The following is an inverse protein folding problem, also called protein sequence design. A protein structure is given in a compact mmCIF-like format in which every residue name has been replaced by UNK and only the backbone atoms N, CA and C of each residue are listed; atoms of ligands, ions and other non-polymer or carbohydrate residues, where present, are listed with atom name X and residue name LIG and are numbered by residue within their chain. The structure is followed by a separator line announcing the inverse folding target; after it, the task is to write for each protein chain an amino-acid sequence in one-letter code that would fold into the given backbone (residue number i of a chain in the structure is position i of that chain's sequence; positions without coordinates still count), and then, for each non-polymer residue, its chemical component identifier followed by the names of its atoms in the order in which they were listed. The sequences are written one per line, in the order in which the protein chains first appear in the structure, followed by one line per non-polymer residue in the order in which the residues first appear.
data_IF_604470441240
#
_entry.id   IF_604470441240
#
_cell.length_a   1.000
_cell.length_b   1.000
_cell.length_c   1.000
_cell.angle_alpha   90.00
_cell.angle_beta   90.00
_cell.angle_gamma   90.00
#
_symmetry.space_group_name_H-M   'P 1'
#
loop_
_entity.id
_entity.type
_entity.pdbx_description
1 polymer ?
#
# COMPACT_ATOMS: atom_id res chain seq x y z
N UNK A 1 -12.63 21.43 -11.36
CA UNK A 1 -13.32 19.58 -11.97
C UNK A 1 -14.36 19.35 -11.20
N UNK A 2 -15.20 18.67 -11.93
CA UNK A 2 -16.63 18.20 -10.83
C UNK A 2 -16.33 16.79 -10.72
N UNK A 3 -16.21 16.34 -9.49
CA UNK A 3 -16.51 14.84 -8.44
C UNK A 3 -17.60 14.23 -8.55
N UNK A 4 -17.48 13.11 -9.01
CA UNK A 4 -18.76 12.57 -8.73
C UNK A 4 -18.96 11.40 -7.28
N UNK A 5 -19.49 11.58 -6.38
CA UNK A 5 -19.14 10.27 -5.36
C UNK A 5 -19.92 9.74 -6.07
N UNK A 6 -19.73 7.92 -5.99
CA UNK A 6 -21.19 6.85 -6.05
C UNK A 6 -22.39 7.17 -4.70
N UNK A 7 -23.20 7.43 -5.23
CA UNK A 7 -23.87 7.52 -4.10
C UNK A 7 -24.95 8.74 -3.89
N UNK A 8 -24.02 9.81 -4.40
CA UNK A 8 -24.31 11.04 -3.98
C UNK A 8 -25.17 11.70 -5.14
N UNK A 9 -25.98 12.69 -4.86
CA UNK A 9 -27.11 13.02 -5.96
C UNK A 9 -26.53 14.37 -6.27
N UNK A 10 -26.01 14.87 -5.70
CA UNK A 10 -25.04 16.55 -5.87
C UNK A 10 -23.42 16.49 -6.52
N UNK A 11 -23.05 17.05 -7.46
CA UNK A 11 -21.72 16.20 -7.83
C UNK A 11 -20.72 17.49 -6.94
N UNK A 12 -19.67 17.44 -6.17
CA UNK A 12 -19.15 18.05 -5.83
C UNK A 12 -17.91 19.34 -6.93
N UNK A 13 -18.28 20.26 -7.05
CA UNK A 13 -17.48 20.94 -7.81
C UNK A 13 -16.38 22.20 -7.12
N UNK A 14 -15.09 21.19 -7.47
CA UNK A 14 -13.96 21.72 -7.25
C UNK A 14 -12.93 22.88 -8.56
N UNK A 15 -12.93 23.94 -8.26
CA UNK A 15 -11.52 24.42 -9.04
C UNK A 15 -9.99 24.17 -8.89
N UNK A 16 -9.28 23.71 -9.61
CA UNK A 16 -7.74 22.99 -9.60
C UNK A 16 -7.39 23.71 -10.53
N UNK A 17 -6.27 24.51 -10.19
CA UNK A 17 -5.16 25.47 -10.44
C UNK A 17 -3.57 25.49 -10.32
N UNK A 18 -2.36 25.37 -10.92
CA UNK A 18 -1.62 25.91 -10.96
C UNK A 18 -1.13 27.77 -11.03
N UNK A 19 -2.32 28.16 -11.28
CA UNK A 19 -1.86 29.35 -11.37
C UNK A 19 -1.88 30.16 -9.53
N UNK A 20 -0.27 30.80 -9.53
CA UNK A 20 0.10 31.47 -8.72
C UNK A 20 -0.39 32.17 -8.07
N UNK A 21 -1.58 33.25 -9.04
CA UNK A 21 -2.48 34.45 -8.58
C UNK A 21 -3.04 34.23 -7.58
N UNK A 22 -3.87 32.79 -7.52
CA UNK A 22 -5.08 32.28 -6.68
C UNK A 22 -4.42 31.61 -5.57
N UNK A 23 -3.15 32.00 -4.66
CA UNK A 23 -2.77 31.75 -3.80
C UNK A 23 -3.43 31.73 -2.34
N UNK A 24 -3.74 33.01 -2.33
CA UNK A 24 -4.69 33.53 -1.28
C UNK A 24 -5.78 33.44 -1.16
N UNK A 25 -6.73 33.01 -2.35
CA UNK A 25 -7.84 32.79 -2.81
C UNK A 25 -8.48 31.39 -2.55
N UNK A 26 -7.30 30.30 -2.37
CA UNK A 26 -7.77 28.94 -2.82
C UNK A 26 -7.79 28.63 -1.49
N UNK A 27 -8.68 27.56 -1.11
CA UNK A 27 -9.36 27.06 -0.14
C UNK A 27 -8.35 26.07 0.49
N UNK A 28 -7.56 25.28 0.00
CA UNK A 28 -6.34 24.35 -0.08
C UNK A 28 -5.49 25.05 -1.30
N UNK A 29 -4.14 24.67 -0.28
CA UNK A 29 -2.63 24.85 -1.47
C UNK A 29 -2.24 23.28 -0.77
N UNK A 30 -1.92 22.66 -2.51
CA UNK A 30 -1.15 21.45 -1.79
C UNK A 30 0.09 21.18 -2.30
N UNK A 31 0.85 21.09 -1.54
CA UNK A 31 2.50 21.01 -1.66
C UNK A 31 3.06 19.34 -2.01
N UNK A 32 3.89 18.80 -3.27
CA UNK A 32 4.67 17.90 -3.03
C UNK A 32 5.99 18.67 -2.30
N UNK A 33 6.09 17.19 -1.46
CA UNK A 33 7.49 17.34 -0.77
C UNK A 33 8.26 16.80 -1.25
N UNK A 34 8.33 15.85 -2.36
CA UNK A 34 9.33 15.89 -3.30
C UNK A 34 9.97 16.84 -3.89
N UNK A 35 9.49 17.92 -4.37
CA UNK A 35 9.95 18.91 -5.02
C UNK A 35 10.03 19.99 -4.07
N UNK A 36 9.77 20.10 -2.79
CA UNK A 36 9.51 21.57 -1.96
C UNK A 36 10.96 22.27 -1.70
N UNK A 37 10.79 23.03 -2.27
CA UNK A 37 11.80 24.45 -1.89
C UNK A 37 11.06 25.42 -0.92
N UNK A 38 11.71 25.49 0.01
CA UNK A 38 11.11 26.72 1.16
C UNK A 38 11.30 28.35 0.88
N UNK A 39 12.54 28.70 -0.27
CA UNK A 39 12.59 30.13 -1.18
C UNK A 39 10.84 29.95 -1.70
N UNK A 40 10.57 29.02 -2.33
CA UNK A 40 8.82 29.24 -3.40
C UNK A 40 8.27 29.23 -2.58
N UNK A 41 7.78 29.10 -1.45
CA UNK A 41 6.76 28.76 -0.85
C UNK A 41 5.75 30.07 -0.72
N UNK A 42 4.72 30.17 -0.43
CA UNK A 42 3.72 31.52 -0.03
C UNK A 42 4.11 32.10 1.11
N UNK A 43 4.66 32.87 0.89
CA UNK A 43 4.89 33.78 2.40
C UNK A 43 3.98 33.99 2.84
N UNK A 44 2.63 34.29 2.21
CA UNK A 44 1.08 34.83 3.01
C UNK A 44 0.16 33.32 3.19
N UNK A 45 -0.84 33.29 4.26
CA UNK A 45 -1.29 31.98 4.66
C UNK A 45 -2.75 32.62 4.84
N UNK A 46 -3.78 32.38 4.20
CA UNK A 46 -5.14 32.83 4.71
C UNK A 46 -5.58 32.20 5.93
N UNK A 47 -6.80 32.67 6.63
CA UNK A 47 -6.51 32.17 8.03
C UNK A 47 -7.05 30.98 8.10
N UNK A 48 -8.29 30.54 6.91
CA UNK A 48 -8.50 29.05 6.78
C UNK A 48 -8.42 28.72 5.28
N UNK A 49 -6.99 28.85 5.34
CA UNK A 49 -6.79 28.01 3.93
C UNK A 49 -5.64 26.46 4.65
N UNK A 50 -6.19 25.05 3.72
CA UNK A 50 -5.58 23.90 3.71
C UNK A 50 -4.52 23.88 3.24
N UNK A 51 -3.31 23.69 4.27
CA UNK A 51 -2.10 23.32 3.44
C UNK A 51 -2.00 21.74 3.43
N UNK A 52 -1.98 20.70 2.54
CA UNK A 52 -1.72 19.30 2.37
C UNK A 52 -0.41 19.24 1.68
N UNK A 53 -0.36 18.29 2.27
CA UNK A 53 1.22 17.39 2.27
C UNK A 53 1.13 16.41 1.53
N UNK A 54 1.39 16.55 0.12
CA UNK A 54 0.91 15.51 -0.68
C UNK A 54 2.19 13.78 -0.68
N UNK A 55 2.35 13.16 -0.27
CA UNK A 55 3.31 12.05 -0.22
C UNK A 55 2.81 11.34 -1.49
N UNK A 56 3.36 11.44 -2.95
CA UNK A 56 3.12 10.11 -3.81
C UNK A 56 3.53 9.41 -3.86
N UNK A 57 4.93 9.68 -3.57
CA UNK A 57 5.82 8.66 -3.19
C UNK A 57 6.35 8.30 -2.42
N UNK A 58 7.94 7.15 -2.33
CA UNK A 58 8.38 7.14 -0.84
C UNK A 58 9.46 8.33 -0.67
N UNK A 59 9.22 8.62 0.52
CA UNK A 59 10.26 9.61 1.15
C UNK A 59 11.33 9.15 2.00
N UNK A 60 12.46 9.59 1.72
CA UNK A 60 13.63 8.49 2.26
C UNK A 60 13.42 8.93 3.92
N UNK A 61 13.96 7.90 4.36
CA UNK A 61 14.18 8.21 5.84
C UNK A 61 14.99 9.61 6.37
N UNK A 62 14.15 9.56 7.56
CA UNK A 62 15.05 11.21 7.90
C UNK A 62 16.63 11.21 8.42
N UNK A 63 17.73 12.23 7.98
CA UNK A 63 18.91 11.44 7.77
C UNK A 63 20.01 11.02 6.72
N UNK A 64 19.10 10.15 5.92
CA UNK A 64 19.57 9.42 4.60
C UNK A 64 19.81 10.88 3.75
N UNK A 65 20.55 11.79 3.95
CA UNK A 65 21.45 12.85 2.96
C UNK A 65 21.54 11.89 1.57
N UNK A 66 20.39 12.47 0.58
CA UNK A 66 20.62 12.64 -1.01
C UNK A 66 20.65 14.17 -1.17
N UNK A 67 21.79 14.56 -2.35
CA UNK A 67 21.44 15.70 -3.10
C UNK A 67 20.02 16.44 -3.18
N UNK A 68 19.38 14.98 -3.32
CA UNK A 68 17.68 15.44 -4.51
C UNK A 68 16.41 14.51 -3.00
N UNK A 69 17.19 14.94 -1.23
CA UNK A 69 16.17 14.38 -0.30
C UNK A 69 15.77 15.92 -0.28
N UNK A 70 14.42 16.00 -0.08
CA UNK A 70 13.54 17.15 -0.18
C UNK A 70 13.30 17.05 1.38
N UNK A 71 13.98 15.51 2.18
CA UNK A 71 13.35 15.34 3.98
C UNK A 71 14.14 16.22 4.67
N UNK A 72 15.35 16.43 3.96
CA UNK A 72 16.21 17.24 4.91
C UNK A 72 15.93 18.63 5.23
N UNK A 73 14.92 19.76 4.03
CA UNK A 73 14.05 20.27 4.74
C UNK A 73 12.69 20.44 5.20
N UNK A 74 11.66 19.35 5.43
CA UNK A 74 10.80 18.46 6.33
C UNK A 74 10.66 19.16 7.73
N UNK A 75 11.83 19.20 8.29
CA UNK A 75 12.11 19.38 9.47
C UNK A 75 11.69 21.46 9.74
N UNK A 76 12.00 21.58 8.92
CA UNK A 76 11.57 23.47 8.64
C UNK A 76 10.62 23.66 8.63
N UNK A 77 9.70 22.62 8.42
CA UNK A 77 8.17 23.09 7.68
C UNK A 77 7.37 22.15 8.68
N UNK A 78 8.29 21.77 9.96
CA UNK A 78 6.81 21.23 10.59
C UNK A 78 5.96 22.06 11.35
N UNK A 79 4.81 21.53 11.56
CA UNK A 79 3.77 22.04 11.69
C UNK A 79 2.91 22.67 10.91
N UNK A 80 3.13 23.23 9.76
CA UNK A 80 3.11 23.66 8.36
C UNK A 80 1.51 23.30 7.93
N UNK A 81 1.49 22.44 7.70
CA UNK A 81 0.81 21.05 7.06
C UNK A 81 -0.59 20.81 7.86
N UNK A 82 -1.72 21.44 7.57
CA UNK A 82 -3.06 20.69 7.90
C UNK A 82 -3.32 19.09 7.95
N UNK A 83 -3.35 18.73 6.36
CA UNK A 83 -3.85 17.66 6.27
C UNK A 83 -2.38 16.79 5.35
N UNK A 84 -2.26 15.61 5.78
CA UNK A 84 -1.32 14.54 4.73
C UNK A 84 -2.51 13.83 3.77
N UNK A 85 -1.65 13.68 2.96
CA UNK A 85 -2.22 13.40 1.23
C UNK A 85 -1.36 11.76 0.99
N UNK A 86 -1.95 10.68 0.73
CA UNK A 86 -1.03 10.09 0.53
C UNK A 86 -1.25 8.08 0.82
N UNK A 87 -0.60 7.11 0.14
CA UNK A 87 -0.91 5.69 0.17
C UNK A 87 -1.18 4.97 1.83
N UNK A 88 -1.04 5.64 2.39
CA UNK A 88 -0.94 4.90 3.99
C UNK A 88 -2.17 5.01 4.62
N UNK A 89 -3.08 4.52 5.30
CA UNK A 89 -3.96 4.17 5.47
C UNK A 89 -4.49 5.33 6.90
N UNK A 90 -3.15 5.92 7.62
CA UNK A 90 -3.33 6.60 8.37
C UNK A 90 -3.63 7.88 7.96
N UNK A 91 -3.39 8.39 6.72
CA UNK A 91 -3.06 9.70 6.14
C UNK A 91 -4.80 10.33 6.13
N UNK A 92 -4.70 11.65 6.44
CA UNK A 92 -5.89 12.20 6.51
C UNK A 92 -7.03 11.99 5.23
N UNK A 93 -6.04 12.04 3.59
CA UNK A 93 -6.32 12.12 2.43
C UNK A 93 -5.91 10.41 2.01
N UNK A 94 -6.31 9.42 2.24
CA UNK A 94 -6.01 8.33 1.24
C UNK A 94 -5.86 8.24 -0.18
N UNK A 95 -5.14 8.28 -0.36
CA UNK A 95 -5.33 8.33 -1.99
C UNK A 95 -6.23 6.85 -2.80
N UNK A 96 -6.87 7.34 -3.31
CA UNK A 96 -7.38 6.16 -4.64
C UNK A 96 -6.58 4.92 -4.72
N UNK A 97 -7.22 3.56 -4.44
CA UNK A 97 -6.42 2.60 -4.98
C UNK A 97 -7.63 1.26 -5.75
N UNK A 98 -7.07 0.99 -6.60
CA UNK A 98 -7.95 -0.07 -7.16
C UNK A 98 -8.51 -1.32 -6.10
N UNK A 99 -10.10 -0.91 -6.35
CA UNK A 99 -11.00 -1.76 -5.49
C UNK A 99 -11.82 -3.06 -6.80
N UNK A 100 -12.51 -3.56 -5.85
CA UNK A 100 -12.90 -4.92 -6.55
C UNK A 100 -14.02 -5.29 -6.61
N UNK A 101 -14.70 -5.12 -7.60
CA UNK A 101 -16.54 -5.51 -7.64
C UNK A 101 -16.61 -7.25 -8.42
N UNK A 102 -17.19 -8.60 -7.60
CA UNK A 102 -17.11 -9.58 -7.57
C UNK A 102 -18.75 -9.42 -7.96
N UNK A 103 -18.98 -10.11 -8.84
CA UNK A 103 -20.39 -10.77 -9.47
C UNK A 103 -20.64 -11.89 -8.34
N UNK A 104 -22.20 -11.19 -8.09
CA UNK A 104 -23.10 -12.49 -7.83
C UNK A 104 -23.81 -13.00 -9.58
N UNK A 105 -23.72 -14.22 -9.64
CA UNK A 105 -24.08 -15.08 -10.90
C UNK A 105 -25.33 -14.26 -11.66
N UNK A 106 -24.52 -13.12 -12.78
CA UNK A 106 -25.73 -12.79 -13.44
C UNK A 106 -25.36 -11.52 -14.45
N UNK A 107 -24.41 -10.67 -13.77
CA UNK A 107 -23.92 -9.09 -14.55
C UNK A 107 -22.74 -9.00 -15.47
N UNK A 108 -22.96 -7.92 -16.27
CA UNK A 108 -21.60 -8.33 -17.33
C UNK A 108 -20.70 -7.18 -16.61
N UNK A 109 -18.99 -8.15 -16.63
CA UNK A 109 -18.68 -6.77 -16.21
C UNK A 109 -18.17 -5.38 -17.01
N UNK A 110 -18.45 -4.43 -16.20
CA UNK A 110 -17.95 -3.17 -17.22
C UNK A 110 -15.90 -2.94 -16.76
N UNK A 111 -15.40 -3.97 -16.22
CA UNK A 111 -14.14 -3.72 -15.70
C UNK A 111 -13.34 -4.62 -16.31
N UNK A 112 -11.88 -4.30 -15.96
CA UNK A 112 -11.14 -5.52 -16.69
C UNK A 112 -11.09 -6.66 -16.05
N UNK A 113 -11.56 -7.92 -16.43
CA UNK A 113 -10.97 -9.47 -16.01
C UNK A 113 -9.70 -9.66 -15.42
N UNK A 114 -9.71 -10.64 -14.88
CA UNK A 114 -8.02 -10.91 -13.89
C UNK A 114 -7.56 -11.95 -15.02
N UNK A 115 -6.02 -12.08 -15.23
CA UNK A 115 -5.93 -13.21 -15.93
C UNK A 115 -6.56 -14.62 -14.78
N UNK A 116 -7.04 -15.69 -15.93
CA UNK A 116 -7.11 -16.91 -15.32
C UNK A 116 -6.01 -17.40 -14.77
N UNK A 117 -5.44 -18.40 -13.63
CA UNK A 117 -4.75 -19.22 -12.64
C UNK A 117 -4.56 -19.79 -14.29
N UNK A 118 -3.11 -20.08 -13.98
CA UNK A 118 -2.21 -21.30 -15.24
C UNK A 118 -2.89 -22.78 -14.68
N UNK A 119 -3.06 -23.13 -15.80
CA UNK A 119 -3.70 -24.75 -15.44
C UNK A 119 -2.41 -25.61 -14.63
N UNK A 120 -1.37 -25.45 -15.07
CA UNK A 120 0.14 -25.66 -14.68
C UNK A 120 0.34 -25.11 -13.69
N UNK A 121 -0.27 -24.57 -12.48
CA UNK A 121 -0.09 -24.33 -11.25
C UNK A 121 0.54 -25.31 -10.35
N UNK A 122 1.86 -25.40 -10.58
CA UNK A 122 2.98 -26.62 -10.45
C UNK A 122 3.25 -26.25 -9.12
N UNK A 123 3.14 -26.97 -7.33
CA UNK A 123 3.52 -26.78 -6.49
C UNK A 123 5.07 -27.12 -5.96
N UNK A 124 5.40 -27.62 -7.24
CA UNK A 124 6.90 -28.76 -6.98
C UNK A 124 8.30 -27.42 -6.96
N UNK A 125 7.76 -26.66 -7.59
CA UNK A 125 9.05 -25.76 -8.61
C UNK A 125 9.46 -24.63 -7.81
N UNK A 126 8.51 -24.49 -6.91
CA UNK A 126 8.61 -22.93 -6.24
C UNK A 126 8.74 -22.84 -4.69
N UNK A 127 9.87 -22.01 -4.05
CA UNK A 127 9.96 -21.79 -2.92
C UNK A 127 8.89 -21.12 -2.14
N UNK A 128 8.63 -21.23 -0.52
CA UNK A 128 7.62 -21.39 0.25
C UNK A 128 6.92 -19.99 0.02
N UNK A 129 7.10 -18.97 0.76
CA UNK A 129 7.25 -17.91 1.01
C UNK A 129 8.76 -16.66 0.77
N UNK A 130 8.20 -15.56 0.26
CA UNK A 130 9.18 -14.04 0.16
C UNK A 130 8.57 -12.84 0.78
N UNK A 131 9.63 -12.36 1.26
CA UNK A 131 9.28 -11.28 1.76
C UNK A 131 9.58 -9.77 1.74
N UNK A 132 9.83 -8.71 0.69
CA UNK A 132 9.96 -7.51 0.98
C UNK A 132 10.10 -6.57 2.16
N UNK A 133 11.41 -6.92 2.77
CA UNK A 133 11.37 -6.28 3.54
C UNK A 133 12.40 -4.51 3.13
N UNK A 134 11.78 -3.63 3.78
CA UNK A 134 12.63 -2.22 3.46
C UNK A 134 13.07 -1.90 4.59
N UNK A 135 14.02 -0.93 4.42
CA UNK A 135 15.56 -0.92 5.76
C UNK A 135 13.92 0.07 6.80
N UNK A 136 13.02 0.45 6.78
CA UNK A 136 12.10 0.78 7.31
C UNK A 136 11.57 -0.30 8.17
N UNK A 137 11.17 -1.22 7.91
CA UNK A 137 10.43 -1.90 8.48
C UNK A 137 11.51 -3.51 8.76
N UNK A 138 12.77 -3.70 8.70
CA UNK A 138 13.21 -3.91 9.38
C UNK A 138 13.41 -4.53 10.81
N UNK A 139 13.53 -3.42 11.29
CA UNK A 139 13.90 -3.08 12.69
C UNK A 139 12.69 -3.75 14.05
N UNK A 140 11.44 -3.10 13.41
CA UNK A 140 9.95 -3.97 13.86
C UNK A 140 9.82 -5.30 13.67
N UNK A 141 10.01 -6.11 12.50
CA UNK A 141 9.65 -7.13 12.52
C UNK A 141 10.60 -8.32 13.09
N UNK A 142 11.92 -7.88 13.48
CA UNK A 142 12.87 -8.49 14.01
C UNK A 142 12.25 -8.85 15.18
N UNK A 143 11.44 -8.00 15.66
CA UNK A 143 11.17 -7.98 17.34
C UNK A 143 9.67 -9.13 17.37
N UNK A 144 8.41 -8.00 16.13
CA UNK A 144 7.24 -8.59 16.25
C UNK A 144 7.24 -10.41 16.14
N UNK A 145 7.80 -10.59 14.66
CA UNK A 145 8.16 -12.00 14.42
C UNK A 145 8.72 -13.11 15.02
N UNK A 146 9.79 -12.73 15.73
CA UNK A 146 10.77 -13.33 16.30
C UNK A 146 11.83 -14.10 15.40
N UNK A 147 11.91 -13.67 14.18
CA UNK A 147 12.51 -14.33 13.13
C UNK A 147 14.02 -13.30 13.34
N UNK A 148 15.38 -14.38 13.55
CA UNK A 148 16.27 -13.17 13.73
C UNK A 148 16.72 -13.11 12.17
N UNK A 149 17.15 -12.23 11.55
CA UNK A 149 17.26 -11.90 10.10
C UNK A 149 18.56 -11.94 9.90
N UNK A 150 19.09 -13.05 10.85
CA UNK A 150 20.58 -13.90 10.06
C UNK A 150 20.50 -14.27 8.51
N UNK A 151 20.96 -13.92 7.99
CA UNK A 151 20.59 -14.45 6.43
C UNK A 151 21.37 -15.63 6.21
N UNK A 152 21.33 -16.77 6.72
CA UNK A 152 21.53 -17.99 6.67
C UNK A 152 20.56 -18.72 6.45
N UNK A 153 20.35 -19.49 5.20
CA UNK A 153 19.70 -20.40 5.24
C UNK A 153 19.99 -21.62 5.73
N UNK A 154 19.55 -21.51 7.08
CA UNK A 154 19.58 -22.61 8.08
C UNK A 154 18.27 -23.52 7.64
N UNK A 155 18.62 -24.87 7.34
CA UNK A 155 17.73 -26.24 7.07
C UNK A 155 17.43 -26.43 8.38
N UNK A 156 16.21 -25.58 8.77
CA UNK A 156 15.44 -27.08 9.86
C UNK A 156 14.47 -27.75 8.95
N UNK A 157 15.30 -28.49 8.62
CA UNK A 157 14.12 -30.01 8.20
C UNK A 157 13.39 -30.25 9.38
N UNK A 158 12.70 -29.29 9.79
CA UNK A 158 11.73 -29.99 10.80
C UNK A 158 10.23 -30.03 10.17
N UNK A 159 9.77 -31.37 10.19
CA UNK A 159 8.30 -30.81 9.05
C UNK A 159 7.60 -29.92 10.16
N UNK A 160 6.77 -29.35 8.95
CA UNK A 160 6.49 -28.14 9.38
C UNK A 160 7.04 -26.66 9.42
N UNK A 161 7.67 -26.72 8.95
CA UNK A 161 8.68 -25.14 8.44
C UNK A 161 7.66 -24.69 7.21
N UNK A 162 8.34 -23.33 7.69
CA UNK A 162 8.04 -23.06 6.36
C UNK A 162 9.59 -21.71 5.99
N UNK A 163 10.04 -21.95 4.70
CA UNK A 163 11.33 -21.14 4.85
C UNK A 163 10.75 -19.61 3.65
N UNK A 164 11.12 -18.96 4.81
CA UNK A 164 11.26 -17.11 4.66
C UNK A 164 12.06 -16.49 3.57
N UNK A 165 11.95 -16.37 2.51
CA UNK A 165 12.93 -15.64 2.00
C UNK A 165 12.84 -14.31 1.83
N UNK A 166 13.76 -13.35 2.12
CA UNK A 166 13.85 -12.06 2.32
C UNK A 166 14.48 -11.30 1.27
N UNK A 167 13.59 -10.67 1.04
CA UNK A 167 14.46 -9.77 -0.26
C UNK A 167 14.77 -8.09 0.73
N UNK A 168 16.16 -7.85 0.43
CA UNK A 168 16.14 -5.87 0.89
C UNK A 168 15.79 -5.36 0.11
N UNK A 169 15.20 -4.45 0.41
CA UNK A 169 13.87 -3.46 -1.02
C UNK A 169 15.14 -3.20 -2.01
N UNK A 170 14.00 -2.71 -3.21
CA UNK A 170 14.10 -2.66 -4.59
C UNK A 170 15.73 -1.88 -5.01
N UNK A 171 16.77 -2.33 -5.20
CA UNK A 171 17.78 -1.58 -5.93
C UNK A 171 18.96 -2.67 -5.70
N UNK A 172 18.99 -4.01 -4.98
CA UNK A 172 19.53 -5.23 -5.41
C UNK A 172 19.26 -5.46 -6.69
N UNK A 173 20.37 -6.47 -7.12
CA UNK A 173 20.87 -6.94 -8.34
C UNK A 173 19.63 -7.57 -8.77
N UNK A 174 18.75 -8.14 -8.09
CA UNK A 174 17.34 -9.56 -8.35
C UNK A 174 16.29 -8.21 -9.14
N UNK A 175 16.03 -7.08 -8.31
CA UNK A 175 14.63 -6.49 -9.17
C UNK A 175 14.81 -5.76 -8.48
N UNK A 176 14.50 -3.88 -9.53
CA UNK A 176 14.53 -2.49 -9.30
C UNK A 176 13.49 -2.08 -9.15
N UNK A 177 11.99 -2.48 -8.79
CA UNK A 177 11.27 -1.69 -8.83
C UNK A 177 10.06 -2.63 -7.85
N UNK A 178 9.01 -2.23 -7.53
CA UNK A 178 8.03 -3.15 -6.71
C UNK A 178 7.27 -4.11 -7.29
N UNK A 179 6.99 -3.39 -8.24
CA UNK A 179 6.74 -3.98 -9.72
C UNK A 179 7.44 -5.74 -10.33
N UNK A 180 8.70 -5.51 -10.35
CA UNK A 180 9.82 -6.18 -10.60
C UNK A 180 9.53 -7.31 -9.65
N UNK A 181 9.83 -6.89 -8.66
CA UNK A 181 10.22 -7.58 -7.69
C UNK A 181 8.72 -8.77 -7.35
N UNK A 182 7.73 -7.98 -7.11
CA UNK A 182 6.10 -9.03 -6.74
C UNK A 182 6.21 -9.94 -8.22
N UNK A 183 6.79 -9.46 -9.86
CA UNK A 183 6.55 -10.42 -10.82
C UNK A 183 7.21 -12.04 -10.44
N UNK A 184 9.33 -11.08 -9.63
CA UNK A 184 10.16 -12.45 -9.84
C UNK A 184 9.81 -13.09 -8.79
N UNK A 185 9.38 -12.49 -7.76
CA UNK A 185 8.68 -13.83 -6.46
C UNK A 185 7.41 -14.15 -7.17
N UNK A 186 6.42 -13.87 -8.00
CA UNK A 186 5.32 -14.73 -8.53
C UNK A 186 5.85 -16.09 -9.38
N UNK A 187 7.04 -16.02 -10.00
CA UNK A 187 7.70 -16.94 -10.62
C UNK A 187 8.30 -17.97 -9.91
N UNK A 188 8.72 -17.43 -8.21
CA UNK A 188 9.60 -18.32 -8.20
C UNK A 188 9.51 -18.75 -6.51
N UNK A 189 7.58 -18.20 -5.58
CA UNK A 189 7.11 -18.55 -4.41
C UNK A 189 5.87 -18.60 -4.71
N UNK A 190 5.41 -19.28 -3.65
CA UNK A 190 3.93 -19.37 -3.87
C UNK A 190 3.28 -18.49 -2.93
N UNK A 191 3.99 -17.91 -1.79
CA UNK A 191 3.40 -16.56 -0.97
C UNK A 191 4.26 -15.62 -0.91
N UNK A 192 3.47 -14.00 -0.98
CA UNK A 192 4.83 -13.04 -0.42
C UNK A 192 3.84 -12.42 0.74
N UNK A 193 4.55 -11.90 1.60
CA UNK A 193 4.70 -11.46 2.54
C UNK A 193 4.05 -10.18 2.62
N UNK A 194 3.10 -9.49 2.88
CA UNK A 194 2.35 -7.69 2.86
C UNK A 194 2.05 -7.65 4.22
N UNK A 195 3.01 -5.90 4.59
CA UNK A 195 2.02 -5.90 5.79
C UNK A 195 1.09 -4.57 6.00
N UNK A 196 0.07 -4.97 6.58
CA UNK A 196 -0.74 -3.73 6.47
C UNK A 196 -0.29 -2.37 7.27
N UNK A 197 0.13 -2.20 7.82
CA UNK A 197 1.11 -1.00 8.21
C UNK A 197 2.83 -0.71 7.50
N UNK A 198 2.79 -0.69 6.18
CA UNK A 198 4.41 -0.83 5.82
C UNK A 198 4.56 1.30 6.26
N UNK A 199 5.68 1.03 6.60
CA UNK A 199 6.32 1.85 7.26
C UNK A 199 7.22 2.82 6.20
N UNK A 200 7.35 2.11 5.22
CA UNK A 200 8.10 2.84 4.12
C UNK A 200 7.06 3.08 3.26
N UNK A 201 5.91 3.71 3.23
CA UNK A 201 4.94 4.68 1.97
C UNK A 201 4.26 3.93 1.05
N UNK A 202 4.66 2.57 0.96
CA UNK A 202 3.62 1.69 -0.10
C UNK A 202 2.11 1.40 0.30
N UNK A 203 1.67 1.32 -0.40
CA UNK A 203 0.21 0.52 -0.40
C UNK A 203 0.43 -0.52 0.46
N UNK A 204 -0.42 -1.03 1.34
CA UNK A 204 -1.03 -2.88 1.32
C UNK A 204 -1.32 -3.47 0.28
N UNK A 205 -1.86 -2.38 -0.48
CA UNK A 205 -3.63 -2.74 -1.34
C UNK A 205 -2.36 -2.36 -3.03
N UNK A 206 -0.82 -1.85 -3.32
CA UNK A 206 -0.39 -1.89 -4.67
C UNK A 206 0.14 -3.10 -4.18
N UNK A 207 0.98 -3.75 -3.28
CA UNK A 207 1.45 -4.96 -3.44
C UNK A 207 0.78 -6.28 -3.61
N UNK A 208 -0.59 -6.18 -2.86
CA UNK A 208 -1.51 -6.88 -3.46
C UNK A 208 -2.02 -7.27 -4.55
N UNK A 209 -2.43 -5.73 -5.35
CA UNK A 209 -2.95 -5.70 -6.58
C UNK A 209 -1.98 -6.27 -7.47
N UNK A 210 -0.73 -5.90 -7.76
CA UNK A 210 0.42 -6.45 -8.34
C UNK A 210 0.46 -7.94 -8.28
N UNK A 211 0.27 -8.42 -7.04
CA UNK A 211 0.40 -9.96 -6.69
C UNK A 211 -0.91 -10.49 -7.59
N UNK A 212 -1.99 -9.93 -7.23
CA UNK A 212 -3.24 -10.93 -8.20
C UNK A 212 -3.46 -11.22 -9.33
N UNK A 213 -2.14 -10.17 -9.90
CA UNK A 213 -1.95 -10.26 -11.53
C UNK A 213 -1.73 -11.40 -11.89
N UNK A 214 -0.62 -11.90 -10.87
CA UNK A 214 0.18 -13.64 -10.83
C UNK A 214 -0.46 -14.78 -10.36
N UNK A 215 0.15 -16.11 -10.34
CA UNK A 215 -0.60 -16.99 -9.69
C UNK A 215 0.12 -16.92 -8.21
N UNK A 216 0.13 -15.64 -7.38
CA UNK A 216 0.94 -15.72 -6.41
C UNK A 216 -0.10 -15.28 -4.72
N UNK A 217 -0.25 -15.96 -3.72
CA UNK A 217 -0.93 -15.29 -2.85
C UNK A 217 -0.69 -14.49 -1.81
N UNK A 218 -0.85 -13.52 -1.43
CA UNK A 218 -0.60 -12.33 -0.28
C UNK A 218 -1.00 -12.71 0.77
N UNK A 219 -0.15 -12.80 1.85
CA UNK A 219 -0.08 -13.30 3.33
C UNK A 219 0.23 -11.88 3.96
N UNK A 220 -1.44 -10.93 4.25
CA UNK A 220 -1.25 -10.20 4.87
C UNK A 220 -1.13 -10.19 6.60
N UNK A 221 -0.18 -9.20 7.06
CA UNK A 221 0.20 -9.27 8.36
C UNK A 221 -0.54 -8.17 9.04
N UNK A 222 -1.52 -8.20 9.86
CA UNK A 222 -2.38 -7.63 10.18
C UNK A 222 -2.79 -8.16 11.76
N UNK A 223 -3.46 -6.29 12.70
CA UNK A 223 -4.24 -7.30 13.84
C UNK A 223 -5.39 -7.76 13.76
N UNK A 224 -5.67 -8.19 14.63
CA UNK A 224 -6.40 -9.36 14.79
C UNK A 224 -8.27 -8.34 14.17
N UNK A 225 -8.76 -6.95 14.34
CA UNK A 225 -9.57 -6.91 14.23
C UNK A 225 -9.00 -5.48 12.93
N UNK A 226 -8.67 -5.97 12.18
CA UNK A 226 -8.28 -5.17 10.97
C UNK A 226 -9.32 -5.73 10.02
N UNK A 227 -9.53 -4.77 8.61
CA UNK A 227 -10.51 -5.25 7.61
C UNK A 227 -9.17 -4.87 6.78
N UNK A 228 -9.73 -5.87 5.34
CA UNK A 228 -9.18 -5.66 3.88
C UNK A 228 -10.49 -5.92 3.01
N UNK A 229 -10.25 -5.05 2.11
CA UNK A 229 -11.17 -4.49 1.32
C UNK A 229 -10.67 -5.45 -0.40
N UNK A 230 -10.23 -6.78 -0.49
CA UNK A 230 -10.15 -7.62 -1.13
C UNK A 230 -11.17 -8.71 -1.34
N UNK A 231 -10.98 -9.33 -2.98
CA UNK A 231 -12.11 -10.05 -3.03
C UNK A 231 -12.14 -11.70 -1.78
N UNK A 232 -13.38 -11.96 -1.32
CA UNK A 232 -13.07 -13.09 -0.40
C UNK A 232 -12.34 -14.61 -0.69
N UNK A 233 -11.61 -15.14 0.05
CA UNK A 233 -10.69 -15.80 -0.36
C UNK A 233 -9.34 -15.87 -0.92
N UNK A 234 -8.87 -14.45 -1.46
CA UNK A 234 -8.01 -13.86 -2.34
C UNK A 234 -6.69 -14.05 -1.28
N UNK A 235 -6.53 -13.82 -0.26
CA UNK A 235 -5.72 -13.88 0.79
C UNK A 235 -5.12 -14.21 1.77
N UNK A 236 -4.24 -14.54 2.49
CA UNK A 236 -4.62 -15.20 3.74
C UNK A 236 -3.58 -14.15 4.92
N UNK A 237 -4.29 -13.95 6.24
CA UNK A 237 -4.91 -12.83 7.13
C UNK A 237 -4.00 -13.12 7.99
N UNK A 238 -3.18 -13.03 8.89
CA UNK A 238 -2.42 -13.43 10.14
C UNK A 238 -3.50 -12.48 11.57
N UNK A 239 -4.55 -12.11 11.12
CA UNK A 239 -5.51 -11.69 12.09
C UNK A 239 -5.87 -12.37 12.68
N UNK A 240 -6.10 -13.78 12.55
CA UNK A 240 -6.63 -14.76 13.34
C UNK A 240 -5.63 -16.32 13.59
N UNK A 241 -4.31 -15.21 13.28
CA UNK A 241 -2.82 -16.85 13.46
C UNK A 241 -2.11 -16.13 14.64
N UNK A 242 -2.17 -15.19 15.39
CA UNK A 242 -1.91 -14.46 16.15
C UNK A 242 -0.38 -15.23 17.40
N UNK A 243 -0.63 -16.95 17.42
CA UNK A 243 -0.26 -17.19 18.00
C UNK A 243 1.52 -17.84 17.60
N UNK A 244 2.77 -18.11 18.14
CA UNK A 244 3.84 -18.27 17.67
C UNK A 244 3.97 -19.74 16.84
N UNK A 245 4.50 -19.14 15.71
CA UNK A 245 4.02 -20.54 14.48
C UNK A 245 3.04 -21.12 13.86
N UNK A 246 1.86 -20.46 14.48
CA UNK A 246 0.38 -20.58 13.83
C UNK A 246 0.34 -20.31 11.89
N UNK A 247 1.00 -19.30 11.52
CA UNK A 247 0.76 -18.77 10.52
C UNK A 247 1.41 -19.64 9.63
N UNK A 248 3.02 -20.19 10.22
CA UNK A 248 3.69 -21.21 9.59
C UNK A 248 3.04 -22.48 8.98
N UNK A 249 2.28 -23.28 10.20
CA UNK A 249 1.51 -24.09 10.48
C UNK A 249 0.67 -23.93 9.09
N UNK A 250 -0.24 -22.48 9.24
CA UNK A 250 -1.27 -22.95 7.91
C UNK A 250 -0.28 -22.83 6.54
N UNK A 251 0.51 -22.17 6.45
CA UNK A 251 0.89 -21.90 5.31
C UNK A 251 1.11 -23.35 4.70
N UNK A 252 2.07 -24.40 5.85
CA UNK A 252 2.30 -25.47 5.24
C UNK A 252 1.02 -26.47 4.90
N UNK A 253 0.10 -25.94 6.00
CA UNK A 253 -0.70 -27.50 5.48
C UNK A 253 -1.73 -26.86 4.15
N UNK A 254 -1.38 -25.29 3.39
CA UNK A 254 -1.68 -25.22 1.93
C UNK A 254 -0.98 -25.21 1.24
N UNK A 255 0.41 -25.61 1.64
CA UNK A 255 1.63 -26.17 0.31
C UNK A 255 1.32 -27.60 -0.08
N UNK A 256 0.78 -28.41 1.12
CA UNK A 256 0.25 -29.82 1.64
C UNK A 256 -0.29 -30.46 0.28
N UNK A 257 -1.54 -29.14 0.22
CA UNK A 257 -2.58 -29.31 -0.76
C UNK A 257 -3.05 -28.35 -2.15
N UNK A 258 -2.79 -29.23 -3.27
CA UNK A 258 -2.60 -28.60 -3.88
C UNK A 258 -3.65 -27.67 -4.77
N UNK A 259 -5.40 -28.80 -4.50
CA UNK A 259 -5.91 -28.12 -4.45
C UNK A 259 -6.73 -26.99 -3.64
N UNK A 260 -6.21 -26.87 -2.29
CA UNK A 260 -6.51 -26.11 -1.48
C UNK A 260 -5.75 -24.47 -1.69
N UNK A 261 -4.51 -24.55 -2.04
CA UNK A 261 -3.75 -23.41 -2.54
C UNK A 261 -4.47 -22.73 -4.12
N UNK A 262 -4.53 -23.48 -4.54
CA UNK A 262 -5.60 -23.27 -6.21
C UNK A 262 -6.68 -22.54 -5.78
N UNK A 263 -7.49 -22.55 -4.64
CA UNK A 263 -9.01 -21.96 -4.06
C UNK A 263 -8.39 -20.85 -3.80
N UNK A 264 -7.37 -20.37 -3.80
CA UNK A 264 -6.95 -18.80 -3.78
C UNK A 264 -7.18 -18.09 -5.10
N UNK A 265 -7.05 -18.88 -6.20
CA UNK A 265 -7.38 -17.99 -7.65
C UNK A 265 -8.76 -17.89 -8.20
N UNK A 266 -9.52 -19.09 -7.38
CA UNK A 266 -11.39 -18.70 -7.79
C UNK A 266 -11.76 -17.81 -7.98
N UNK A 267 -11.36 -16.80 -7.46
CA UNK A 267 -12.10 -15.27 -7.33
C UNK A 267 -11.62 -14.42 -8.60
N UNK A 268 -10.95 -15.39 -9.13
CA UNK A 268 -10.15 -14.19 -10.38
C UNK A 268 -11.23 -14.36 -11.67
N UNK A 269 -11.87 -15.59 -11.59
CA UNK A 269 -12.96 -15.80 -12.51
C UNK A 269 -14.01 -15.01 -12.45
N UNK A 270 -14.72 -14.15 -11.24
CA UNK A 270 -15.75 -13.83 -10.96
C UNK A 270 -15.95 -12.28 -10.42
N UNK A 271 -14.35 -11.65 -10.40
CA UNK A 271 -14.33 -10.46 -9.86
C UNK A 271 -13.29 -9.99 -10.96
N UNK A 272 -13.38 -8.56 -10.76
CA UNK A 272 -12.65 -7.94 -11.96
C UNK A 272 -12.00 -6.17 -11.24
N UNK A 273 -11.45 -5.95 -11.62
CA UNK A 273 -10.36 -4.58 -11.22
C UNK A 273 -11.00 -3.32 -11.02
N UNK A 274 -11.89 -2.67 -10.49
CA UNK A 274 -12.42 -1.00 -10.86
C UNK A 274 -11.05 0.14 -10.75
N UNK A 275 -10.48 0.69 -11.59
CA UNK A 275 -9.41 1.77 -11.55
C UNK A 275 -9.49 2.86 -10.21
N UNK A 276 -8.37 2.64 -9.59
CA UNK A 276 -8.83 3.52 -8.67
C UNK A 276 -9.60 5.31 -9.33
N UNK A 277 -10.02 6.08 -8.09
CA UNK A 277 -10.71 7.62 -9.08
C UNK A 277 -9.82 8.48 -8.94
N UNK A 278 -10.56 9.60 -9.10
CA UNK A 278 -9.06 10.89 -9.55
C UNK A 278 -8.62 11.16 -8.16
N UNK A 279 -7.21 11.26 -8.17
CA UNK A 279 -6.61 11.48 -6.71
C UNK A 279 -7.33 13.30 -6.11
N UNK A 280 -7.41 13.92 -6.94
CA UNK A 280 -7.49 15.25 -6.57
C UNK A 280 -9.54 14.93 -6.18
N UNK A 281 -10.07 14.65 -7.05
CA UNK A 281 -11.41 14.53 -6.81
C UNK A 281 -11.69 13.78 -5.34
N UNK A 282 -10.43 12.86 -4.77
CA UNK A 282 -10.80 12.55 -3.17
C UNK A 282 -10.24 13.42 -2.18
N UNK A 283 -9.24 14.25 -2.68
CA UNK A 283 -8.93 15.66 -2.02
C UNK A 283 -10.33 16.72 -2.10
N UNK A 284 -10.73 17.22 -3.31
CA UNK A 284 -11.87 17.89 -2.79
C UNK A 284 -13.53 16.85 -1.87
N UNK A 285 -13.69 15.73 -2.12
CA UNK A 285 -14.63 15.07 -1.48
C UNK A 285 -13.92 15.64 0.36
N UNK A 286 -12.57 15.25 0.62
CA UNK A 286 -12.40 15.24 1.85
C UNK A 286 -12.52 16.59 2.50
N UNK A 287 -12.27 17.94 1.58
CA UNK A 287 -12.27 18.92 2.29
C UNK A 287 -14.00 19.32 2.06
N UNK A 288 -14.90 18.88 1.48
CA UNK A 288 -16.18 19.32 1.46
C UNK A 288 -16.93 18.37 2.86
N UNK A 289 -16.53 17.01 2.96
CA UNK A 289 -16.72 16.85 4.19
C UNK A 289 -16.30 16.96 5.81
N UNK A 290 -15.05 17.48 5.53
CA UNK A 290 -14.65 17.56 6.80
C UNK A 290 -14.86 19.29 7.16
N UNK A 291 -14.90 19.53 8.43
CA UNK A 291 -15.16 21.19 8.49
C UNK A 291 -13.50 21.62 8.39
N UNK A 292 -13.56 22.45 7.76
CA UNK A 292 -12.19 23.31 7.77
C UNK A 292 -11.90 23.52 9.07
N UNK A 293 -11.77 23.08 9.93
CA UNK A 293 -10.99 23.00 11.05
C UNK A 293 -9.76 22.11 11.80
N UNK A 294 -9.41 21.74 11.02
CA UNK A 294 -8.08 20.88 11.46
C UNK A 294 -6.57 21.31 11.94
N UNK A 295 -6.65 21.83 13.17
CA UNK A 295 -5.11 21.84 13.33
C UNK A 295 -4.30 21.59 12.73
N UNK A 296 -2.93 22.31 12.31
CA UNK A 296 -1.97 21.37 11.55
C UNK A 296 -1.00 20.14 12.38
N UNK A 297 -0.93 19.20 11.78
CA UNK A 297 -0.19 18.37 12.21
C UNK A 297 0.96 18.46 12.87
N UNK A 298 1.23 17.71 14.00
CA UNK A 298 2.60 18.32 15.09
C UNK A 298 3.54 18.23 14.70
N UNK A 299 3.62 17.20 13.88
CA UNK A 299 4.95 16.81 13.23
C UNK A 299 4.14 15.88 11.67
N UNK A 300 4.51 16.44 10.71
CA UNK A 300 4.12 15.60 9.30
C UNK A 300 5.71 14.44 9.27
N UNK A 301 6.35 14.88 9.80
CA UNK A 301 7.51 13.48 10.09
C UNK A 301 7.89 12.10 10.39
N UNK A 302 6.44 12.60 11.66
CA UNK A 302 6.07 11.45 12.61
C UNK A 302 5.23 10.36 11.84
N UNK A 303 4.25 10.97 10.90
CA UNK A 303 3.93 10.72 10.05
C UNK A 303 4.57 9.69 8.67
#
# INVERSE_FOLDING_TARGET
TVCKVDGSRDPEVCEITDNRRRLVRSDAIVFYPENLNLTDMPYLRADLQMWVFWARSRLPPLGKATPDNPSLFLPYVANVFNWTMGKRQDADVVLPHKTFRCQESGDKPQAKPFPRPSSSVSLQAKGDVAWILDDCERNRYEHEIGISLHGQDQPDKAAGTIRLRLFSACGAVICATPVECVRYIAERYHFIIVSIWPECFQSVYELINEAFKYDLVPVVLMPSRGTLDVPKNSVITSAKLQGKGQLAKYLRNVLDKPDKYRTFFTWKQHCSAVPPGDVLCALCHAMWEIPMRQRPHPNVLEW
#
